data_IF_903452757829
#
_entry.id   IF_903452757829
#
_cell.length_a   1.000
_cell.length_b   1.000
_cell.length_c   1.000
_cell.angle_alpha   90.00
_cell.angle_beta   90.00
_cell.angle_gamma   90.00
#
_symmetry.space_group_name_H-M   'P 1'
#
loop_
_entity.id
_entity.type
_entity.pdbx_description
1 polymer ?
#
# COMPACT_ATOMS: atom_id res chain seq x y z
N UNK A 1 30.73 5.95 -5.00
CA UNK A 1 29.62 5.34 -6.06
C UNK A 1 28.57 5.82 -6.09
N UNK A 2 27.98 6.59 -7.16
CA UNK A 2 27.01 6.96 -7.68
C UNK A 2 25.69 6.36 -7.76
N UNK A 3 24.28 7.34 -6.62
CA UNK A 3 23.31 6.12 -6.66
C UNK A 3 21.82 7.09 -7.48
N UNK A 4 21.44 6.21 -8.28
CA UNK A 4 19.97 7.11 -8.88
C UNK A 4 19.02 5.93 -8.26
N UNK A 5 18.19 6.78 -7.31
CA UNK A 5 16.89 6.17 -6.74
C UNK A 5 15.98 6.46 -7.68
N UNK A 6 15.24 5.29 -7.85
CA UNK A 6 14.15 5.21 -9.45
C UNK A 6 13.12 4.51 -8.55
N UNK A 7 12.62 5.20 -7.09
CA UNK A 7 11.42 4.57 -6.45
C UNK A 7 10.51 5.70 -6.17
N UNK A 8 9.04 5.41 -6.32
CA UNK A 8 8.31 6.68 -6.58
C UNK A 8 8.27 7.44 -5.46
N UNK A 9 7.76 8.56 -5.73
CA UNK A 9 7.61 9.78 -4.90
C UNK A 9 6.24 9.36 -3.43
N UNK A 10 6.38 9.78 -2.56
CA UNK A 10 7.67 10.59 -2.07
C UNK A 10 8.72 10.01 -1.17
N UNK A 11 9.04 8.59 -1.45
CA UNK A 11 9.65 7.78 -1.02
C UNK A 11 11.10 7.40 -1.42
N UNK A 12 11.15 7.89 -2.92
CA UNK A 12 12.90 8.23 -3.60
C UNK A 12 13.47 9.04 -2.99
N UNK A 13 13.19 10.45 -2.73
CA UNK A 13 13.24 11.82 -2.30
C UNK A 13 13.64 11.44 -1.01
N UNK A 14 12.70 10.61 -0.11
CA UNK A 14 13.22 10.55 1.46
C UNK A 14 14.57 9.76 1.20
N UNK A 15 14.60 8.90 0.69
CA UNK A 15 15.88 7.86 0.71
C UNK A 15 16.90 8.61 0.18
N UNK A 16 17.31 9.49 -1.07
CA UNK A 16 18.03 10.50 -1.62
C UNK A 16 18.66 11.08 -0.52
N UNK A 17 17.91 11.83 0.56
CA UNK A 17 17.85 12.68 1.67
C UNK A 17 18.97 11.56 2.87
N UNK A 18 18.41 10.81 2.96
CA UNK A 18 19.11 9.62 3.93
C UNK A 18 20.49 9.58 3.20
N UNK A 19 20.53 8.88 1.79
CA UNK A 19 21.66 8.62 1.54
C UNK A 19 22.93 10.03 1.31
N UNK A 20 22.39 11.15 1.10
CA UNK A 20 23.40 12.49 1.16
C UNK A 20 23.78 12.96 2.54
N UNK A 21 22.77 12.66 3.38
CA UNK A 21 22.81 12.98 4.72
C UNK A 21 24.54 11.94 5.21
N UNK A 22 24.42 11.17 4.73
CA UNK A 22 26.15 10.21 5.34
C UNK A 22 26.63 10.05 4.03
N UNK A 23 26.85 10.99 3.07
CA UNK A 23 27.18 11.24 2.23
C UNK A 23 27.88 10.61 1.03
N UNK A 24 26.89 9.21 0.87
CA UNK A 24 27.20 9.12 -0.29
C UNK A 24 25.96 9.89 -1.51
N UNK A 25 26.57 9.77 -2.60
CA UNK A 25 25.98 11.09 -3.65
C UNK A 25 25.07 10.36 -4.43
N UNK A 26 23.69 10.89 -4.23
CA UNK A 26 22.41 9.98 -4.69
C UNK A 26 21.89 11.15 -5.31
N UNK A 27 20.77 10.48 -6.46
CA UNK A 27 20.07 11.78 -7.14
C UNK A 27 18.19 10.68 -7.54
N UNK A 28 17.22 11.66 -7.47
CA UNK A 28 16.39 10.98 -7.17
C UNK A 28 15.42 11.31 -8.92
N UNK A 29 15.00 9.86 -9.53
CA UNK A 29 14.46 10.13 -10.96
C UNK A 29 13.40 8.29 -10.94
N UNK A 30 11.74 9.25 -10.30
CA UNK A 30 10.77 8.21 -10.33
C UNK A 30 10.37 7.75 -11.76
N UNK A 31 10.87 6.39 -11.90
CA UNK A 31 10.42 5.50 -13.33
C UNK A 31 8.85 5.39 -13.86
N UNK A 32 8.12 5.86 -12.20
CA UNK A 32 5.98 5.51 -12.47
C UNK A 32 5.63 6.24 -11.44
N UNK A 33 4.37 6.39 -11.71
CA UNK A 33 3.66 7.06 -10.52
C UNK A 33 2.50 5.85 -9.72
N UNK A 34 1.87 5.99 -8.76
CA UNK A 34 0.89 5.23 -8.60
C UNK A 34 -0.68 5.87 -8.44
N UNK A 35 -1.97 5.05 -9.40
CA UNK A 35 -2.85 5.72 -9.41
C UNK A 35 -4.02 4.88 -9.00
N UNK A 36 -5.01 5.48 -8.99
CA UNK A 36 -6.14 4.67 -8.70
C UNK A 36 -6.58 3.53 -10.20
N UNK A 37 -7.06 2.20 -10.21
CA UNK A 37 -7.84 1.57 -11.25
C UNK A 37 -9.13 2.24 -12.05
N UNK A 38 -8.66 2.14 -13.67
CA UNK A 38 -10.18 2.54 -13.74
C UNK A 38 -10.28 1.19 -14.94
N UNK A 39 -9.32 -0.06 -14.33
CA UNK A 39 -9.79 -1.46 -15.33
C UNK A 39 -10.76 -2.13 -15.44
N UNK A 40 -11.28 -3.08 -15.82
CA UNK A 40 -12.60 -3.83 -15.55
C UNK A 40 -12.22 -4.63 -14.08
N UNK A 41 -10.71 -4.86 -13.70
CA UNK A 41 -10.30 -5.71 -12.22
C UNK A 41 -10.80 -4.62 -11.41
N UNK A 42 -10.54 -3.28 -11.09
CA UNK A 42 -10.51 -2.73 -9.95
C UNK A 42 -11.80 -2.70 -9.43
N UNK A 43 -11.66 -2.27 -7.91
CA UNK A 43 -12.06 -2.29 -6.88
C UNK A 43 -13.89 -2.07 -7.07
N UNK A 44 -13.80 -1.06 -7.59
CA UNK A 44 -15.00 -0.49 -7.96
C UNK A 44 -16.00 -1.14 -8.96
N UNK A 45 -15.53 -2.07 -9.84
CA UNK A 45 -16.32 -3.17 -10.13
C UNK A 45 -16.35 -4.37 -9.36
N UNK A 46 -15.82 -4.67 -8.62
CA UNK A 46 -15.53 -5.71 -7.69
C UNK A 46 -16.00 -5.45 -6.58
N UNK A 47 -16.42 -4.88 -6.28
CA UNK A 47 -17.09 -4.22 -4.52
C UNK A 47 -17.47 -5.28 -4.04
N UNK A 48 -18.45 -5.65 -4.30
CA UNK A 48 -19.21 -6.86 -4.31
C UNK A 48 -18.35 -8.00 -3.66
N UNK A 49 -17.36 -8.45 -4.54
CA UNK A 49 -16.27 -9.74 -4.35
C UNK A 49 -15.44 -9.42 -2.81
N UNK A 50 -15.32 -8.36 -2.80
CA UNK A 50 -14.87 -8.08 -1.71
C UNK A 50 -15.26 -7.89 -0.42
N UNK A 51 -16.90 -7.69 -0.07
CA UNK A 51 -17.56 -7.60 0.64
C UNK A 51 -18.15 -9.59 1.11
N UNK A 52 -18.24 -10.24 0.03
CA UNK A 52 -18.36 -11.40 0.32
C UNK A 52 -17.11 -12.23 0.16
N UNK A 53 -15.70 -12.10 0.34
CA UNK A 53 -14.37 -12.37 0.75
C UNK A 53 -14.39 -11.98 2.14
N UNK A 54 -14.20 -14.08 2.44
CA UNK A 54 -13.92 -14.80 4.09
C UNK A 54 -12.58 -14.49 4.36
N UNK A 55 -11.44 -14.43 3.15
CA UNK A 55 -10.05 -13.93 3.48
C UNK A 55 -9.64 -12.67 2.10
N UNK A 56 -8.86 -11.75 3.14
CA UNK A 56 -8.05 -10.52 2.02
C UNK A 56 -6.50 -11.07 2.31
N UNK A 57 -6.15 -10.98 1.29
CA UNK A 57 -4.74 -10.82 1.02
C UNK A 57 -3.99 -9.81 0.70
N UNK A 58 -3.02 -8.54 1.36
CA UNK A 58 -2.76 -7.96 1.28
C UNK A 58 -1.57 -7.64 0.95
N UNK A 59 -0.83 -7.61 -0.41
CA UNK A 59 0.59 -7.40 -0.69
C UNK A 59 1.52 -6.04 -0.73
N UNK A 60 0.81 -4.63 -0.65
CA UNK A 60 1.27 -3.74 -0.55
C UNK A 60 0.44 -2.27 0.50
N UNK A 61 1.09 -1.85 0.80
CA UNK A 61 0.74 -0.09 1.65
C UNK A 61 -0.20 0.40 0.47
N UNK A 62 0.32 0.57 -0.99
CA UNK A 62 -0.68 1.50 -1.77
C UNK A 62 -1.99 0.58 -2.09
N UNK A 63 -1.64 -1.07 -2.27
CA UNK A 63 -2.84 -1.04 -2.37
C UNK A 63 -3.84 -1.19 -1.26
N UNK A 64 -3.50 -1.33 0.10
CA UNK A 64 -4.58 -0.25 1.11
C UNK A 64 -4.75 1.04 1.05
N UNK A 65 -3.66 1.82 1.06
CA UNK A 65 -3.94 3.21 0.50
C UNK A 65 -5.75 3.64 -0.67
N UNK A 66 -5.49 2.97 -1.72
CA UNK A 66 -6.65 2.88 -2.99
C UNK A 66 -7.69 2.50 -2.47
N UNK A 67 -7.38 1.21 -1.61
CA UNK A 67 -8.59 1.07 -1.48
C UNK A 67 -9.32 1.92 -0.48
N UNK A 68 -8.77 1.93 0.85
CA UNK A 68 -9.48 3.07 1.90
C UNK A 68 -9.91 4.19 0.84
N UNK A 69 -8.87 4.73 -0.01
CA UNK A 69 -9.68 6.01 -0.65
C UNK A 69 -11.14 6.06 -0.96
N UNK A 70 -11.06 4.89 -1.76
CA UNK A 70 -12.61 4.30 -2.60
C UNK A 70 -13.65 4.51 -1.39
N UNK A 71 -13.02 3.40 -0.27
CA UNK A 71 -14.20 2.89 0.61
C UNK A 71 -14.80 4.38 1.30
N UNK A 72 -14.24 5.07 1.63
CA UNK A 72 -14.33 6.90 2.37
C UNK A 72 -15.13 7.58 1.01
N UNK A 73 -14.55 7.08 -0.06
CA UNK A 73 -15.55 7.96 -0.70
C UNK A 73 -16.52 7.49 -0.99
N UNK A 74 -17.27 6.42 -0.84
CA UNK A 74 -18.22 5.69 -1.10
C UNK A 74 -19.12 5.96 0.25
N UNK A 75 -19.01 5.84 0.75
CA UNK A 75 -19.40 5.77 2.15
C UNK A 75 -19.53 4.53 3.00
N UNK A 76 -18.65 3.52 2.32
CA UNK A 76 -18.14 1.94 2.71
C UNK A 76 -16.95 2.23 3.88
N UNK A 77 -16.92 0.65 4.20
CA UNK A 77 -16.13 0.35 5.26
C UNK A 77 -15.81 -0.88 4.64
N UNK A 78 -14.25 -1.00 5.60
CA UNK A 78 -13.41 -2.20 5.28
C UNK A 78 -14.40 -3.27 5.94
N UNK A 79 -14.20 -4.76 5.29
CA UNK A 79 -15.13 -5.64 5.47
C UNK A 79 -14.95 -6.26 7.05
N UNK A 80 -15.61 -6.78 7.84
CA UNK A 80 -15.84 -6.57 8.85
C UNK A 80 -15.48 -8.39 8.99
N UNK A 81 -16.28 -9.42 8.46
CA UNK A 81 -15.94 -10.50 8.36
C UNK A 81 -14.72 -11.36 7.81
N UNK A 82 -13.99 -10.52 7.77
CA UNK A 82 -12.87 -11.17 6.55
C UNK A 82 -11.43 -11.41 7.55
N UNK A 83 -10.93 -12.15 7.09
CA UNK A 83 -9.35 -12.20 7.80
C UNK A 83 -9.15 -11.98 6.75
N UNK A 84 -7.92 -10.84 7.22
CA UNK A 84 -6.85 -10.05 6.53
C UNK A 84 -5.46 -10.48 6.92
N UNK A 85 -4.52 -11.03 5.83
CA UNK A 85 -3.30 -11.66 5.88
C UNK A 85 -2.29 -10.23 5.45
N UNK A 86 -1.29 -9.85 5.72
CA UNK A 86 -0.49 -9.24 4.99
C UNK A 86 1.16 -9.61 4.64
N UNK A 87 1.49 -9.41 3.23
CA UNK A 87 2.29 -10.05 2.84
C UNK A 87 3.93 -9.44 3.80
N UNK A 88 3.96 -8.55 4.85
CA UNK A 88 4.95 -8.84 5.71
C UNK A 88 4.29 -7.37 6.65
N UNK A 89 5.49 -7.25 7.99
CA UNK A 89 4.69 -6.68 9.17
C UNK A 89 4.52 -5.00 8.79
N UNK A 90 5.75 -4.46 7.89
CA UNK A 90 5.11 -2.96 7.95
C UNK A 90 3.66 -2.52 6.99
N UNK A 91 3.81 -3.63 6.18
CA UNK A 91 1.89 -3.53 5.82
C UNK A 91 1.04 -3.58 6.53
N UNK A 92 1.33 -4.62 7.57
CA UNK A 92 0.38 -5.25 8.49
C UNK A 92 -0.41 -3.52 9.37
N UNK A 93 0.56 -3.58 9.74
CA UNK A 93 0.85 -1.88 10.74
C UNK A 93 0.28 -1.19 10.14
N UNK A 94 0.24 -1.09 8.55
CA UNK A 94 -0.53 0.13 7.59
C UNK A 94 -1.77 -0.11 7.54
N UNK A 95 -2.38 -1.27 7.55
CA UNK A 95 -3.44 -1.72 7.47
C UNK A 95 -4.32 -1.54 8.71
N UNK A 96 -3.52 -2.42 9.58
CA UNK A 96 -4.02 -1.73 11.71
C UNK A 96 -4.79 -0.52 11.76
N UNK A 97 -3.92 0.65 11.45
CA UNK A 97 -4.86 1.73 11.45
C UNK A 97 -6.15 2.27 11.18
N UNK A 98 -6.40 1.31 9.98
CA UNK A 98 -7.87 1.79 9.46
C UNK A 98 -8.51 0.48 9.74
N UNK A 99 -8.43 -0.67 9.87
CA UNK A 99 -9.16 -1.95 10.54
C UNK A 99 -9.64 -2.12 12.33
N UNK A 100 -8.40 -1.65 12.78
CA UNK A 100 -7.93 -2.12 13.97
C UNK A 100 -9.09 -2.91 14.48
N UNK A 101 -8.27 -4.25 13.38
CA UNK A 101 -8.78 -5.70 13.68
C UNK A 101 -7.55 -6.68 13.99
N UNK A 102 -7.55 -7.79 14.57
CA UNK A 102 -6.24 -8.78 14.35
C UNK A 102 -6.32 -9.27 13.22
N UNK A 103 -4.60 -8.79 12.99
CA UNK A 103 -4.13 -8.97 11.60
C UNK A 103 -2.78 -10.34 11.62
N UNK A 104 -2.74 -10.93 10.75
CA UNK A 104 -1.73 -12.07 10.50
C UNK A 104 -0.52 -11.38 9.22
N UNK A 105 0.81 -11.77 9.36
CA UNK A 105 1.66 -11.23 8.50
C UNK A 105 2.93 -12.46 8.62
N UNK A 106 3.52 -12.88 7.69
CA UNK A 106 4.47 -13.00 7.20
C UNK A 106 5.73 -12.29 8.38
N UNK A 107 6.22 -13.42 9.37
CA UNK A 107 7.50 -13.47 10.00
C UNK A 107 8.70 -13.57 9.22
N UNK A 108 9.49 -12.74 8.73
CA UNK A 108 10.33 -13.18 8.33
C UNK A 108 11.91 -13.09 9.15
#
# INVERSE_FOLDING_TARGET
>A
MNILVIRPSPTGEELVNDLNKIGIPSWHFSLFDFYPSFSSRSLSKKINELYRSKIILIFSKKSIYYTNLYLINNNLKWPVDAKYYAIGKSTAFFLYKYIKKKLFFLQK
#
